data_IF_714726852945
#
_entry.id   IF_714726852945
#
_cell.length_a   1.000
_cell.length_b   1.000
_cell.length_c   1.000
_cell.angle_alpha   90.00
_cell.angle_beta   90.00
_cell.angle_gamma   90.00
#
_symmetry.space_group_name_H-M   'P 1'
#
loop_
_entity.id
_entity.type
_entity.pdbx_description
1 polymer ?
#
# COMPACT_ATOMS: atom_id res chain seq x y z
N UNK A 1 -4.67 8.03 -10.81
CA UNK A 1 -6.00 6.44 -11.06
C UNK A 1 -5.77 6.11 -9.17
N UNK A 2 -6.95 5.88 -8.49
CA UNK A 2 -6.90 5.79 -7.40
C UNK A 2 -6.52 4.11 -7.14
N UNK A 3 -5.96 3.52 -6.16
CA UNK A 3 -5.60 1.96 -5.50
C UNK A 3 -7.13 1.67 -5.48
N UNK A 4 -7.04 -0.02 -5.76
CA UNK A 4 -7.99 -0.63 -5.86
C UNK A 4 -8.91 -0.42 -4.03
N UNK A 5 -7.93 0.02 -3.12
CA UNK A 5 -8.98 0.05 -2.22
C UNK A 5 -9.72 0.97 -2.04
N UNK A 6 -8.68 2.39 -2.50
CA UNK A 6 -9.48 3.67 -2.32
C UNK A 6 -10.95 3.82 -3.25
N UNK A 7 -10.96 2.97 -4.67
CA UNK A 7 -11.65 3.16 -5.38
C UNK A 7 -13.01 2.34 -4.81
N UNK A 8 -12.63 1.00 -4.17
CA UNK A 8 -13.91 0.30 -3.07
C UNK A 8 -14.33 1.11 -2.20
N UNK A 9 -13.17 2.20 -1.60
CA UNK A 9 -13.86 3.14 -0.15
C UNK A 9 -14.62 3.99 -0.85
N UNK A 10 -14.38 4.77 -1.93
CA UNK A 10 -15.39 5.83 -2.43
C UNK A 10 -16.42 5.15 -3.03
N UNK A 11 -16.16 3.98 -3.17
CA UNK A 11 -17.96 3.60 -3.86
C UNK A 11 -18.53 2.76 -2.62
N UNK A 12 -18.57 2.79 -1.50
CA UNK A 12 -18.95 2.00 -0.38
C UNK A 12 -18.63 0.39 -0.88
N UNK A 13 -18.07 -0.30 -1.17
CA UNK A 13 -17.98 -1.32 -1.49
C UNK A 13 -16.63 -1.97 -0.38
N UNK A 14 -15.81 -1.14 0.28
CA UNK A 14 -15.13 -1.70 0.67
C UNK A 14 -15.32 -2.08 2.33
N UNK A 15 -14.69 -3.33 2.34
CA UNK A 15 -14.85 -4.22 3.91
C UNK A 15 -13.46 -4.19 4.41
N UNK A 16 -13.48 -4.25 5.84
CA UNK A 16 -12.69 -4.65 6.73
C UNK A 16 -13.06 -6.04 7.25
N UNK A 17 -12.03 -6.70 6.77
CA UNK A 17 -11.59 -8.36 7.08
C UNK A 17 -11.29 -8.52 8.87
N UNK A 18 -13.05 -9.07 9.33
CA UNK A 18 -12.46 -9.67 10.74
C UNK A 18 -11.81 -8.38 11.36
N UNK A 19 -11.11 -8.45 12.08
CA UNK A 19 -11.10 -7.16 13.35
C UNK A 19 -10.17 -6.29 12.51
N UNK A 20 -9.72 -6.20 11.10
CA UNK A 20 -8.50 -5.53 10.39
C UNK A 20 -7.43 -5.82 10.97
N UNK A 21 -6.86 -6.58 11.16
CA UNK A 21 -5.40 -6.80 11.71
C UNK A 21 -4.06 -7.01 10.67
N UNK A 22 -4.80 -7.64 9.77
CA UNK A 22 -3.97 -7.92 8.59
C UNK A 22 -3.06 -7.10 8.11
N UNK A 23 -1.37 -7.15 7.78
CA UNK A 23 -0.88 -6.16 7.56
C UNK A 23 -1.31 -5.89 6.17
N UNK A 24 -0.64 -4.52 5.61
CA UNK A 24 -0.67 -4.55 4.20
C UNK A 24 0.92 -3.82 3.60
N UNK A 25 1.52 -4.33 3.02
CA UNK A 25 2.88 -3.88 2.43
C UNK A 25 2.23 -2.67 0.93
N UNK A 26 3.01 -1.93 1.17
CA UNK A 26 2.59 -1.10 -0.03
C UNK A 26 3.40 -0.01 -0.47
N UNK A 27 3.29 0.32 -1.83
CA UNK A 27 4.48 1.27 -2.42
C UNK A 27 3.58 1.84 -3.69
N UNK A 28 4.24 3.32 -3.78
CA UNK A 28 3.48 4.20 -4.77
C UNK A 28 4.31 4.03 -5.83
N UNK A 29 3.55 4.46 -6.84
CA UNK A 29 3.90 3.60 -8.29
C UNK A 29 5.11 4.45 -8.91
N UNK A 30 5.81 5.45 -8.44
CA UNK A 30 7.07 6.09 -8.99
C UNK A 30 7.89 5.21 -7.99
N UNK A 31 7.52 5.15 -6.90
CA UNK A 31 8.92 4.66 -6.18
C UNK A 31 9.28 2.84 -6.40
N UNK A 32 7.82 2.47 -7.20
CA UNK A 32 7.78 0.98 -8.11
C UNK A 32 8.71 1.28 -9.07
N UNK A 33 8.47 2.29 -10.62
CA UNK A 33 9.33 2.64 -10.92
C UNK A 33 10.99 2.67 -11.22
N UNK A 34 11.29 3.87 -9.63
CA UNK A 34 12.25 4.12 -9.20
C UNK A 34 13.20 3.05 -8.80
N UNK A 35 12.70 1.98 -7.91
CA UNK A 35 13.49 0.47 -7.86
C UNK A 35 13.73 -0.29 -8.85
N UNK A 36 12.80 -0.37 -10.06
CA UNK A 36 13.50 -0.99 -10.94
C UNK A 36 14.53 -0.28 -11.61
N UNK A 37 14.26 1.00 -12.01
CA UNK A 37 15.60 1.35 -12.18
C UNK A 37 17.13 0.79 -11.44
N UNK A 38 17.06 1.81 -10.05
CA UNK A 38 17.64 1.11 -8.97
C UNK A 38 18.55 -0.78 -9.43
N UNK A 39 17.54 -1.07 -9.43
CA UNK A 39 17.88 -2.79 -9.69
C UNK A 39 18.72 -2.86 -11.07
N UNK A 40 18.32 -2.03 -12.42
CA UNK A 40 18.84 -2.49 -13.53
C UNK A 40 20.32 -1.55 -13.71
N UNK A 41 20.34 -0.85 -12.43
CA UNK A 41 21.56 0.05 -12.13
C UNK A 41 22.37 -0.32 -11.65
N UNK A 42 22.01 -1.23 -10.50
CA UNK A 42 23.22 -1.84 -9.43
C UNK A 42 22.76 -2.82 -8.76
N UNK A 43 21.58 -3.53 -9.07
CA UNK A 43 21.08 -5.08 -8.66
C UNK A 43 22.35 -5.93 -9.44
N UNK A 44 22.37 -7.05 -8.04
CA UNK A 44 23.17 -8.16 -8.87
C UNK A 44 22.30 -9.11 -9.10
N UNK A 45 22.66 -10.06 -10.28
CA UNK A 45 21.71 -11.01 -10.90
C UNK A 45 21.27 -11.69 -9.47
N UNK A 46 20.07 -12.29 -9.98
CA UNK A 46 20.05 -13.37 -9.40
C UNK A 46 19.41 -12.85 -7.75
N UNK A 47 19.50 -11.56 -7.46
CA UNK A 47 18.96 -10.52 -5.92
C UNK A 47 17.62 -10.80 -5.79
N UNK A 48 17.21 -10.65 -5.02
CA UNK A 48 15.58 -10.19 -4.70
C UNK A 48 15.80 -8.73 -4.01
N UNK A 49 14.59 -7.84 -4.44
CA UNK A 49 14.23 -6.97 -3.66
C UNK A 49 13.07 -6.39 -3.18
N UNK A 50 12.60 -6.74 -2.10
CA UNK A 50 11.21 -6.21 -1.83
C UNK A 50 11.12 -4.99 -1.94
N UNK A 51 9.80 -4.26 -3.16
CA UNK A 51 9.72 -2.58 -3.26
C UNK A 51 8.24 -2.63 -2.57
N UNK A 52 8.96 -2.39 -1.43
CA UNK A 52 7.53 -1.97 -0.11
C UNK A 52 8.40 -0.54 0.64
N UNK A 53 7.13 0.42 1.34
CA UNK A 53 7.07 1.39 1.83
C UNK A 53 8.04 1.01 3.32
N UNK A 54 8.12 2.25 3.47
CA UNK A 54 8.62 2.02 5.46
C UNK A 54 7.50 1.70 6.50
N UNK A 55 6.48 1.76 5.82
CA UNK A 55 5.46 1.52 7.25
C UNK A 55 4.05 0.60 6.87
N UNK A 56 4.85 -0.86 7.19
CA UNK A 56 3.86 -1.87 6.98
C UNK A 56 2.63 -1.71 8.11
N UNK A 57 1.27 -1.41 7.16
CA UNK A 57 -0.14 -0.73 8.33
C UNK A 57 -1.06 -1.94 8.54
N UNK A 58 -1.50 -2.71 9.38
CA UNK A 58 -2.68 -2.52 9.48
C UNK A 58 -4.10 -2.30 8.38
N UNK A 59 -4.62 -3.56 8.14
CA UNK A 59 -5.97 -2.68 7.34
C UNK A 59 -6.50 -1.57 8.13
N UNK A 60 -6.99 -2.06 9.17
CA UNK A 60 -7.76 -1.19 10.66
C UNK A 60 -7.43 0.16 10.24
N UNK A 61 -6.09 0.36 10.64
CA UNK A 61 -5.38 1.84 10.92
C UNK A 61 -5.13 2.17 9.04
N UNK A 62 -5.26 1.52 8.26
CA UNK A 62 -5.22 2.42 6.92
C UNK A 62 -6.53 2.85 6.61
N UNK A 63 -7.31 1.89 6.69
CA UNK A 63 -8.87 2.72 6.89
C UNK A 63 -9.36 4.00 8.25
N UNK A 64 -9.27 3.89 8.79
CA UNK A 64 -8.61 4.79 10.01
C UNK A 64 -8.11 5.78 9.62
N UNK A 65 -7.10 5.80 8.63
CA UNK A 65 -6.39 7.40 8.54
C UNK A 65 -7.03 7.59 7.25
N UNK A 66 -7.69 6.82 5.87
CA UNK A 66 -8.49 7.16 4.84
C UNK A 66 -9.56 7.82 5.12
N UNK A 67 -10.28 7.42 6.01
CA UNK A 67 -11.82 8.22 6.46
C UNK A 67 -11.85 9.75 6.21
N UNK A 68 -10.45 10.32 7.29
CA UNK A 68 -9.92 11.55 7.20
C UNK A 68 -10.40 12.74 6.36
N UNK A 69 -9.40 12.12 5.38
CA UNK A 69 -9.34 12.60 3.84
C UNK A 69 -10.36 12.67 3.18
N UNK A 70 -11.25 11.75 2.89
CA UNK A 70 -12.45 11.38 2.05
C UNK A 70 -13.22 11.95 3.21
N UNK A 71 -13.17 11.96 4.30
CA UNK A 71 -14.87 12.45 5.02
C UNK A 71 -15.45 11.47 5.27
N UNK A 72 -15.39 10.07 4.93
CA UNK A 72 -15.67 9.03 5.10
C UNK A 72 -16.16 8.35 6.49
N UNK A 73 -16.85 7.61 6.78
CA UNK A 73 -17.13 6.75 7.88
C UNK A 73 -16.06 5.50 7.76
N UNK A 74 -15.98 4.25 8.95
CA UNK A 74 -14.96 3.51 8.74
C UNK A 74 -16.08 2.07 7.91
N UNK A 75 -15.39 1.57 7.04
CA UNK A 75 -16.23 0.71 5.97
C UNK A 75 -16.47 -0.86 7.03
N UNK A 76 -17.51 -1.13 6.52
CA UNK A 76 -17.79 -2.38 8.02
C UNK A 76 -17.19 -3.70 8.06
N UNK A 77 -17.05 -4.21 9.06
CA UNK A 77 -16.07 -5.05 9.09
C UNK A 77 -17.35 -6.47 8.78
N UNK A 78 -16.55 -6.80 8.46
CA UNK A 78 -17.08 -8.58 7.85
C UNK A 78 -16.26 -10.03 8.48
N UNK A 79 -16.79 -11.38 8.58
CA UNK A 79 -15.93 -11.93 8.80
C UNK A 79 -15.09 -12.50 7.83
N UNK A 80 -14.02 -13.11 8.52
CA UNK A 80 -12.38 -13.52 7.50
C UNK A 80 -13.37 -14.60 6.60
N UNK A 81 -12.90 -15.06 5.32
CA UNK A 81 -13.40 -16.51 4.81
C UNK A 81 -11.79 -17.08 4.56
N UNK A 82 -11.85 -18.33 5.25
CA UNK A 82 -10.59 -18.85 5.32
C UNK A 82 -10.54 -19.28 3.87
N UNK A 83 -11.24 -19.74 3.21
CA UNK A 83 -11.68 -20.52 1.91
C UNK A 83 -10.81 -19.45 1.00
N UNK A 84 -11.55 -18.65 1.01
CA UNK A 84 -11.20 -17.39 0.08
C UNK A 84 -9.45 -16.68 0.38
N UNK A 85 -9.38 -16.75 1.80
CA UNK A 85 -8.01 -16.66 2.52
C UNK A 85 -7.10 -17.36 1.68
N UNK A 86 -7.16 -19.08 1.65
CA UNK A 86 -6.79 -19.97 0.73
C UNK A 86 -6.50 -20.11 -0.65
N UNK A 87 -7.30 -19.30 -1.24
CA UNK A 87 -7.59 -19.23 -2.27
C UNK A 87 -6.69 -18.21 -3.07
N UNK A 88 -6.68 -17.18 -2.67
CA UNK A 88 -5.69 -15.89 -2.58
C UNK A 88 -4.31 -16.17 -2.37
N UNK A 89 -4.07 -16.96 -1.60
CA UNK A 89 -2.57 -17.18 -0.97
C UNK A 89 -2.32 -15.97 -0.27
N UNK A 90 -3.10 -15.30 0.46
CA UNK A 90 -3.09 -14.30 0.93
C UNK A 90 -2.22 -14.84 2.45
N UNK A 91 -1.26 -13.98 2.33
CA UNK A 91 -0.60 -13.79 3.87
C UNK A 91 -0.60 -13.01 4.64
N UNK A 92 -0.13 -13.09 6.33
CA UNK A 92 -0.12 -11.86 6.62
C UNK A 92 1.26 -11.67 7.53
N UNK A 93 1.66 -10.99 6.46
CA UNK A 93 3.64 -10.25 6.96
C UNK A 93 4.02 -9.06 6.96
N UNK A 94 4.57 -8.74 7.41
CA UNK A 94 5.67 -7.04 7.30
C UNK A 94 6.49 -7.60 6.64
N UNK A 95 6.77 -7.03 5.64
CA UNK A 95 8.14 -7.27 4.52
C UNK A 95 9.03 -5.91 4.65
N UNK A 96 10.36 -6.33 4.42
CA UNK A 96 11.25 -5.44 4.79
C UNK A 96 11.72 -5.10 3.56
N UNK A 97 11.51 -3.41 3.42
CA UNK A 97 12.45 -2.74 2.33
C UNK A 97 14.12 -2.71 2.76
N UNK A 98 14.87 -3.27 3.05
CA UNK A 98 16.07 -2.95 3.81
C UNK A 98 16.75 -3.20 2.79
N UNK A 99 16.72 -4.11 1.91
CA UNK A 99 17.67 -4.51 0.56
C UNK A 99 17.62 -3.72 -0.81
N UNK A 100 16.62 -3.00 -0.58
CA UNK A 100 16.44 -1.87 -1.67
C UNK A 100 16.94 -0.68 -1.14
N UNK A 101 16.84 -0.21 0.10
CA UNK A 101 17.75 0.69 0.70
C UNK A 101 19.15 0.77 0.41
N UNK A 102 19.39 -0.45 1.68
CA UNK A 102 20.97 -0.55 1.41
C UNK A 102 22.11 -1.05 0.88
N UNK A 103 21.22 -2.08 -0.23
CA UNK A 103 22.46 -2.61 -1.22
C UNK A 103 22.20 -1.69 -2.43
N UNK A 104 20.61 -1.45 -3.02
CA UNK A 104 20.36 -0.90 -3.94
C UNK A 104 20.76 0.61 -3.87
N UNK A 105 20.67 1.63 -2.50
CA UNK A 105 21.20 2.80 -2.13
C UNK A 105 19.66 3.43 -2.82
N UNK A 106 18.43 2.84 -3.05
CA UNK A 106 17.44 3.38 -2.93
C UNK A 106 16.89 4.70 -2.10
N UNK A 107 16.31 5.65 -2.42
CA UNK A 107 15.47 6.62 -1.71
C UNK A 107 14.31 6.69 -1.64
N UNK A 108 13.38 6.12 -0.94
CA UNK A 108 11.52 6.33 -1.22
C UNK A 108 11.06 7.91 -1.67
N UNK A 109 10.89 8.25 -2.33
CA UNK A 109 9.98 9.33 -2.60
C UNK A 109 9.00 9.86 -1.49
N UNK A 110 8.08 9.00 -1.27
CA UNK A 110 7.10 8.33 -0.78
C UNK A 110 7.25 7.36 0.38
N UNK A 111 7.74 8.08 1.64
CA UNK A 111 8.42 6.73 2.39
C UNK A 111 7.05 6.21 3.01
N UNK A 112 6.00 6.85 3.31
CA UNK A 112 5.09 5.79 3.33
C UNK A 112 3.62 5.63 2.52
N UNK A 113 2.50 5.43 2.93
CA UNK A 113 1.85 5.16 2.35
C UNK A 113 0.58 6.75 2.62
N UNK A 114 1.32 7.71 3.70
CA UNK A 114 0.35 8.67 3.92
C UNK A 114 0.94 9.95 3.14
N UNK A 115 2.13 9.96 2.63
CA UNK A 115 2.79 10.57 1.77
C UNK A 115 2.20 10.45 0.22
N UNK A 116 1.91 8.76 0.11
CA UNK A 116 1.70 8.55 -1.63
C UNK A 116 0.26 8.80 -1.61
N UNK A 117 -0.68 8.57 -0.81
CA UNK A 117 -2.21 8.97 -0.92
C UNK A 117 -2.55 10.33 -0.58
N UNK A 118 -2.06 10.94 -0.04
CA UNK A 118 -1.94 12.42 0.01
C UNK A 118 -1.66 13.11 -0.96
N UNK A 119 -0.65 12.97 -1.77
CA UNK A 119 -0.30 12.85 -2.97
C UNK A 119 -0.97 12.87 -4.21
N UNK A 120 -2.09 12.02 -4.03
CA UNK A 120 -2.58 11.37 -4.87
C UNK A 120 -3.85 12.34 -5.23
N UNK A 121 -4.62 12.08 -3.92
CA UNK A 121 -5.68 12.78 -3.17
C UNK A 121 -5.50 14.12 -4.05
N UNK A 122 -4.41 15.18 -4.13
CA UNK A 122 -4.43 16.25 -4.33
C UNK A 122 -4.30 16.59 -5.60
N UNK A 123 -3.83 15.35 -6.17
CA UNK A 123 -3.61 15.26 -7.46
C UNK A 123 -4.98 15.46 -8.39
N UNK A 124 -5.51 14.51 -8.16
CA UNK A 124 -7.34 13.67 -8.61
C UNK A 124 -8.02 15.20 -8.18
N UNK A 125 -7.92 16.12 -6.98
CA UNK A 125 -8.92 17.49 -6.58
C UNK A 125 -8.58 18.36 -8.04
N UNK A 126 -7.44 18.91 -8.13
CA UNK A 126 -6.76 19.65 -9.04
C UNK A 126 -7.25 19.35 -10.57
N UNK A 127 -7.05 18.14 -10.99
CA UNK A 127 -8.03 17.28 -12.02
C UNK A 127 -9.30 17.76 -11.95
N UNK A 128 -9.68 17.90 -10.90
CA UNK A 128 -11.55 17.73 -10.96
C UNK A 128 -12.09 19.10 -10.37
N UNK A 129 -11.46 20.13 -10.45
CA UNK A 129 -11.29 21.29 -10.16
C UNK A 129 -11.76 22.07 -12.14
#
# INVERSE_FOLDING_TARGET
>A
KFSQAETAYTKDEARIEGNGARILNMIQRDDVAGAIIAALQSGRPGEIYNAVDDEPVSQLHFFQWLSGPLGKELPPSVPEDPVAVRKRGVTNKKVSNRRLKMELGYQLKYPTFRQGYTAELIRLDRAGA
#
